data_IF_448337352501
#
_entry.id   IF_448337352501
#
_cell.length_a   1.000
_cell.length_b   1.000
_cell.length_c   1.000
_cell.angle_alpha   90.00
_cell.angle_beta   90.00
_cell.angle_gamma   90.00
#
_symmetry.space_group_name_H-M   'P 1'
#
loop_
_entity.id
_entity.type
_entity.pdbx_description
1 polymer ?
#
# COMPACT_ATOMS: atom_id res chain seq x y z
N UNK A 1 17.36 -14.80 19.44
CA UNK A 1 15.71 -14.07 19.43
C UNK A 1 15.85 -13.95 18.01
N UNK A 2 16.39 -14.30 16.76
CA UNK A 2 16.23 -13.92 15.52
C UNK A 2 15.26 -14.69 14.59
N UNK A 3 14.33 -15.74 15.08
CA UNK A 3 13.61 -16.63 14.13
C UNK A 3 12.22 -16.83 13.99
N UNK A 4 11.78 -15.93 15.30
CA UNK A 4 10.22 -15.86 14.98
C UNK A 4 9.30 -14.43 14.58
N UNK A 5 10.31 -13.50 14.18
CA UNK A 5 9.59 -12.62 13.70
C UNK A 5 10.09 -12.68 12.03
N UNK A 6 10.88 -13.27 11.52
CA UNK A 6 11.29 -13.59 9.88
C UNK A 6 10.22 -14.37 9.46
N UNK A 7 9.14 -15.36 10.71
CA UNK A 7 8.74 -16.30 10.15
C UNK A 7 7.19 -15.21 9.39
N UNK A 8 6.82 -14.65 10.06
CA UNK A 8 6.21 -13.24 9.58
C UNK A 8 6.24 -12.92 7.94
N UNK A 9 7.77 -12.87 7.43
CA UNK A 9 7.58 -12.01 6.00
C UNK A 9 7.44 -13.42 5.37
N UNK A 10 8.12 -14.75 5.78
CA UNK A 10 7.64 -16.50 4.82
C UNK A 10 6.28 -16.79 5.05
N UNK A 11 5.11 -16.48 6.02
CA UNK A 11 4.09 -17.04 6.09
C UNK A 11 3.37 -15.09 5.17
N UNK A 12 3.84 -14.52 5.20
CA UNK A 12 3.28 -13.56 4.08
C UNK A 12 3.18 -13.52 2.85
N UNK A 13 4.54 -13.95 2.34
CA UNK A 13 4.61 -14.77 1.28
C UNK A 13 3.96 -15.99 0.97
N UNK A 14 3.67 -16.67 2.02
CA UNK A 14 2.78 -17.49 1.43
C UNK A 14 1.40 -17.52 1.18
N UNK A 15 0.55 -16.09 1.83
CA UNK A 15 -0.46 -15.86 1.73
C UNK A 15 -0.29 -15.53 0.15
N UNK A 16 0.23 -14.71 -0.24
CA UNK A 16 0.43 -14.04 -1.46
C UNK A 16 0.56 -14.96 -2.28
N UNK A 17 1.59 -15.52 -2.17
CA UNK A 17 1.72 -17.03 -3.09
C UNK A 17 0.19 -17.67 -3.23
N UNK A 18 -0.76 -18.12 -2.57
CA UNK A 18 -1.45 -18.52 -2.62
C UNK A 18 -3.23 -17.85 -2.69
N UNK A 19 -3.18 -16.61 -2.85
CA UNK A 19 -4.62 -15.67 -3.00
C UNK A 19 -5.06 -15.91 -4.29
N UNK A 20 -4.61 -16.48 -5.30
CA UNK A 20 -5.52 -16.34 -6.66
C UNK A 20 -5.61 -18.32 -6.67
N UNK A 21 -5.04 -19.49 -5.72
CA UNK A 21 -5.00 -20.96 -5.77
C UNK A 21 -6.19 -20.88 -5.34
N UNK A 22 -6.29 -20.28 -4.14
CA UNK A 22 -7.57 -20.82 -2.82
C UNK A 22 -8.78 -19.89 -3.03
N UNK A 23 -8.36 -18.33 -3.89
CA UNK A 23 -10.02 -17.72 -3.47
C UNK A 23 -10.43 -17.36 -4.94
N UNK A 24 -9.63 -17.64 -6.13
CA UNK A 24 -9.77 -17.26 -7.75
C UNK A 24 -9.22 -15.57 -7.80
N UNK A 25 -8.99 -15.32 -6.64
CA UNK A 25 -9.36 -13.81 -6.40
C UNK A 25 -7.69 -12.93 -5.95
N UNK A 26 -7.72 -11.96 -5.95
CA UNK A 26 -6.49 -11.04 -5.82
C UNK A 26 -6.25 -10.24 -4.60
N UNK A 27 -7.70 -10.61 -3.93
CA UNK A 27 -8.04 -9.77 -2.44
C UNK A 27 -7.09 -10.39 -1.23
N UNK A 28 -7.04 -11.86 -1.37
CA UNK A 28 -6.84 -11.87 0.01
C UNK A 28 -4.85 -11.85 -0.12
N UNK A 29 -4.26 -11.90 -1.00
CA UNK A 29 -2.87 -10.98 -1.13
C UNK A 29 -2.72 -9.84 -0.14
N UNK A 30 -3.67 -8.74 0.17
CA UNK A 30 -3.82 -7.72 1.12
C UNK A 30 -3.39 -8.34 2.41
N UNK A 31 -3.91 -9.36 2.81
CA UNK A 31 -3.69 -9.93 4.26
C UNK A 31 -1.69 -10.48 4.42
N UNK A 32 -1.25 -10.94 3.31
CA UNK A 32 0.20 -11.00 3.25
C UNK A 32 0.88 -9.88 3.17
N UNK A 33 0.09 -9.20 2.51
CA UNK A 33 1.39 -8.21 2.28
C UNK A 33 1.49 -6.95 3.50
N UNK A 34 0.07 -7.02 4.34
CA UNK A 34 -0.55 -6.49 5.46
C UNK A 34 0.71 -7.01 6.49
N UNK A 35 1.20 -8.37 6.25
CA UNK A 35 2.02 -8.96 7.66
C UNK A 35 3.33 -8.35 7.17
N UNK A 36 3.67 -8.79 6.40
CA UNK A 36 4.88 -8.04 5.40
C UNK A 36 5.14 -6.52 6.30
N UNK A 37 4.46 -6.17 5.83
CA UNK A 37 3.78 -4.17 6.13
C UNK A 37 4.37 -4.28 7.72
N UNK A 38 3.47 -5.33 7.91
CA UNK A 38 3.55 -5.16 10.00
C UNK A 38 4.99 -5.47 10.22
N UNK A 39 5.79 -6.07 9.87
CA UNK A 39 7.27 -6.71 10.47
C UNK A 39 8.20 -5.46 9.99
N UNK A 40 8.07 -5.01 8.90
CA UNK A 40 8.89 -3.97 8.31
C UNK A 40 8.65 -2.26 9.17
N UNK A 41 7.05 -2.29 9.69
CA UNK A 41 6.66 -0.92 10.36
C UNK A 41 7.58 -1.00 11.39
N UNK A 42 7.37 -2.28 12.13
CA UNK A 42 8.10 -2.49 13.48
C UNK A 42 9.75 -2.15 13.41
N UNK A 43 10.09 -3.06 12.19
CA UNK A 43 11.49 -3.16 12.26
C UNK A 43 12.34 -1.46 11.37
N UNK A 44 11.44 -0.72 10.87
CA UNK A 44 12.06 0.34 10.39
C UNK A 44 12.18 1.57 11.00
N UNK A 45 11.41 1.38 11.84
CA UNK A 45 10.75 2.45 12.81
C UNK A 45 11.66 2.10 14.08
N UNK A 46 12.15 1.17 14.61
CA UNK A 46 12.47 0.59 16.21
C UNK A 46 11.79 0.88 17.16
N UNK A 47 10.43 -0.23 16.55
CA UNK A 47 9.97 0.17 18.14
C UNK A 47 9.86 -1.04 18.58
N UNK A 48 9.69 -0.52 20.26
CA UNK A 48 10.16 -1.11 20.80
C UNK A 48 9.08 -1.65 21.56
N UNK A 49 8.89 -2.35 23.08
CA UNK A 49 8.33 -2.64 24.16
C UNK A 49 6.78 -2.52 23.70
N UNK A 50 5.53 -1.86 24.05
CA UNK A 50 4.24 -1.80 24.17
C UNK A 50 3.72 -2.04 22.64
N UNK A 51 4.52 -1.04 21.98
CA UNK A 51 3.94 -0.82 20.58
C UNK A 51 4.37 -1.94 19.52
N UNK A 52 5.57 -2.51 19.78
CA UNK A 52 6.08 -3.52 18.81
C UNK A 52 4.89 -5.12 19.05
N UNK A 53 4.87 -5.09 20.79
CA UNK A 53 3.99 -6.65 21.13
C UNK A 53 2.72 -6.28 20.70
N UNK A 54 1.74 -5.10 20.20
CA UNK A 54 0.78 -5.30 20.00
C UNK A 54 0.22 -5.16 18.80
N UNK A 55 1.59 -4.82 17.66
CA UNK A 55 1.56 -4.63 16.43
C UNK A 55 1.94 -5.96 16.16
N UNK A 56 2.76 -7.11 16.70
CA UNK A 56 2.95 -8.06 16.41
C UNK A 56 1.86 -9.17 16.66
N UNK A 57 1.27 -8.74 18.05
CA UNK A 57 -0.05 -9.53 18.53
C UNK A 57 -0.90 -9.83 17.33
N UNK A 58 -1.46 -8.09 16.93
CA UNK A 58 -2.50 -8.24 15.64
C UNK A 58 -2.04 -8.58 14.46
N UNK A 59 -0.70 -8.79 14.10
CA UNK A 59 0.15 -9.82 12.75
C UNK A 59 -0.58 -10.74 12.81
N UNK A 60 -0.10 -11.68 14.25
CA UNK A 60 0.00 -12.89 14.62
C UNK A 60 -1.43 -13.37 14.50
N UNK A 61 -2.63 -12.47 14.84
CA UNK A 61 -3.65 -12.42 14.94
C UNK A 61 -4.29 -12.90 13.45
N UNK A 62 -3.83 -11.39 12.27
CA UNK A 62 -4.26 -11.63 11.33
C UNK A 62 -4.08 -12.78 10.62
N UNK A 63 -2.30 -13.32 10.75
CA UNK A 63 -1.97 -14.61 10.37
C UNK A 63 -2.37 -15.86 10.58
N UNK A 64 -2.75 -16.02 11.72
CA UNK A 64 -3.55 -16.98 12.34
C UNK A 64 -5.09 -17.39 11.41
N UNK A 65 -5.97 -16.49 10.89
CA UNK A 65 -6.75 -16.47 10.41
C UNK A 65 -6.51 -16.45 9.25
N UNK A 66 -5.76 -16.01 8.38
CA UNK A 66 -5.84 -15.91 6.43
C UNK A 66 -4.48 -17.15 6.43
N UNK A 67 -3.63 -17.64 7.12
CA UNK A 67 -2.43 -18.52 6.83
C UNK A 67 -3.38 -19.76 6.82
N UNK A 68 -2.87 -20.18 5.77
CA UNK A 68 -3.50 -22.04 5.20
C UNK A 68 -2.38 -22.90 5.49
N UNK A 69 -2.47 -24.17 5.83
CA UNK A 69 -1.53 -24.65 5.38
C UNK A 69 -0.90 -25.06 4.49
N UNK A 70 0.23 -24.96 3.83
CA UNK A 70 1.09 -25.23 2.79
C UNK A 70 0.51 -26.86 2.71
N UNK A 71 0.84 -26.98 1.25
CA UNK A 71 1.58 -28.26 0.67
C UNK A 71 2.68 -28.10 0.01
N UNK A 72 3.97 -28.29 0.84
CA UNK A 72 5.46 -27.44 0.25
C UNK A 72 6.15 -28.95 -0.34
N UNK A 73 6.52 -28.65 -1.84
CA UNK A 73 7.83 -29.37 -1.95
C UNK A 73 8.78 -28.27 -1.47
N UNK A 74 9.78 -28.33 -0.62
CA UNK A 74 10.98 -27.41 -0.14
C UNK A 74 12.02 -26.69 -1.10
N UNK A 75 11.73 -26.44 -2.88
CA UNK A 75 12.56 -26.27 -3.73
C UNK A 75 13.02 -24.63 -3.32
N UNK A 76 14.28 -24.73 -2.56
CA UNK A 76 14.54 -23.09 -2.19
C UNK A 76 15.17 -22.37 -3.63
N UNK A 77 14.57 -21.13 -3.49
CA UNK A 77 14.89 -20.00 -4.67
C UNK A 77 15.74 -18.77 -4.20
N UNK A 78 17.21 -18.51 -5.22
CA UNK A 78 17.99 -17.43 -4.49
C UNK A 78 17.02 -15.72 -4.94
N UNK A 79 17.35 -15.22 -3.91
CA UNK A 79 17.09 -13.78 -4.47
C UNK A 79 17.00 -13.16 -5.99
N UNK A 80 18.07 -13.17 -6.15
CA UNK A 80 18.41 -12.95 -7.92
C UNK A 80 16.93 -13.79 -8.63
N UNK A 81 16.83 -14.76 -8.44
CA UNK A 81 16.20 -15.40 -9.28
C UNK A 81 14.93 -15.46 -9.33
N UNK A 82 14.31 -14.89 -7.64
CA UNK A 82 13.17 -14.92 -7.54
C UNK A 82 12.71 -13.65 -7.83
N UNK A 83 13.30 -12.83 -7.43
CA UNK A 83 13.31 -11.22 -7.98
C UNK A 83 13.54 -10.84 -9.51
N UNK A 84 13.92 -11.67 -10.02
CA UNK A 84 13.90 -11.86 -11.97
C UNK A 84 12.60 -12.25 -12.52
N UNK A 85 11.73 -13.22 -11.64
CA UNK A 85 10.42 -13.60 -12.00
C UNK A 85 9.56 -12.31 -12.06
N UNK A 86 9.42 -12.02 -10.68
CA UNK A 86 8.71 -10.94 -10.03
C UNK A 86 8.79 -9.83 -10.67
N UNK A 87 9.90 -9.20 -11.04
CA UNK A 87 9.94 -8.01 -12.28
C UNK A 87 9.72 -8.44 -13.42
N UNK A 88 9.76 -9.40 -13.77
CA UNK A 88 9.81 -9.82 -15.54
C UNK A 88 7.66 -9.82 -15.08
N UNK A 89 7.53 -10.23 -14.60
CA UNK A 89 5.75 -10.13 -14.74
C UNK A 89 5.21 -9.16 -14.00
N UNK A 90 6.23 -8.08 -13.81
CA UNK A 90 5.52 -6.43 -13.47
C UNK A 90 5.16 -5.47 -14.89
N UNK A 91 6.70 -6.13 -15.80
CA UNK A 91 7.07 -5.54 -16.83
C UNK A 91 6.15 -4.73 -17.79
N UNK A 92 5.20 -5.68 -17.99
CA UNK A 92 3.76 -5.43 -18.79
C UNK A 92 2.93 -4.51 -17.99
N UNK A 93 2.81 -4.17 -16.69
CA UNK A 93 1.68 -3.65 -16.34
C UNK A 93 2.04 -2.36 -15.41
N UNK A 94 3.96 -2.07 -15.13
CA UNK A 94 4.59 -0.59 -14.48
C UNK A 94 4.17 0.38 -15.42
N UNK A 95 3.96 0.81 -16.64
CA UNK A 95 4.04 2.04 -16.66
C UNK A 95 2.02 2.14 -16.53
N UNK A 96 0.89 1.56 -16.03
CA UNK A 96 -0.18 2.06 -15.72
C UNK A 96 -0.44 2.31 -14.65
N UNK A 97 -1.93 1.93 -14.28
CA UNK A 97 -2.79 2.10 -13.11
C UNK A 97 -3.43 1.08 -13.10
N UNK A 98 -3.49 0.11 -12.37
CA UNK A 98 -4.06 -1.18 -11.85
C UNK A 98 -4.48 -1.41 -10.96
N UNK A 99 -5.96 -1.54 -10.50
CA UNK A 99 -6.30 -1.35 -9.36
C UNK A 99 -5.75 -0.55 -8.01
N UNK A 100 -5.70 0.81 -8.47
CA UNK A 100 -4.79 1.73 -7.78
C UNK A 100 -3.50 1.26 -7.29
N UNK A 101 -2.67 0.51 -7.98
CA UNK A 101 -1.45 0.47 -7.96
C UNK A 101 -0.75 -1.52 -6.83
N UNK A 102 -1.86 -2.26 -7.38
CA UNK A 102 -1.73 -3.41 -5.78
C UNK A 102 -0.27 -4.31 -6.98
N UNK A 103 -0.47 -4.17 -8.67
CA UNK A 103 0.48 -4.76 -9.09
C UNK A 103 1.70 -4.51 -8.40
N UNK A 104 2.15 -3.16 -8.36
CA UNK A 104 3.67 -2.86 -8.00
C UNK A 104 3.75 -2.63 -6.19
N UNK A 105 2.33 -2.64 -5.76
CA UNK A 105 2.86 -2.86 -4.12
C UNK A 105 2.56 -4.10 -3.78
N UNK A 106 2.26 -5.34 -4.28
CA UNK A 106 2.75 -6.86 -4.20
C UNK A 106 3.99 -7.38 -4.60
N UNK A 107 4.16 -6.58 -5.90
CA UNK A 107 5.39 -7.26 -5.97
C UNK A 107 6.72 -6.42 -5.56
N UNK A 108 6.56 -5.05 -5.17
CA UNK A 108 7.66 -5.00 -4.29
C UNK A 108 7.94 -4.85 -2.69
N UNK A 109 6.84 -4.89 -2.19
CA UNK A 109 6.44 -5.53 -0.77
C UNK A 109 6.76 -7.29 -0.46
N UNK A 110 6.97 -7.94 -1.76
CA UNK A 110 7.46 -9.70 -1.83
C UNK A 110 8.62 -9.59 -1.97
N UNK A 111 9.38 -8.63 -2.88
CA UNK A 111 10.91 -8.31 -3.43
C UNK A 111 11.48 -8.14 -1.45
N UNK A 112 10.92 -6.86 -0.96
CA UNK A 112 11.63 -6.48 0.62
C UNK A 112 11.50 -7.72 1.28
N UNK A 113 10.20 -8.58 1.44
CA UNK A 113 10.49 -9.89 2.24
C UNK A 113 11.72 -10.63 1.68
N UNK A 114 12.01 -11.22 0.45
CA UNK A 114 12.73 -12.21 -0.05
C UNK A 114 14.15 -11.50 0.44
N UNK A 115 14.71 -10.16 0.00
CA UNK A 115 15.56 -9.72 0.32
C UNK A 115 15.94 -10.09 1.59
N UNK A 116 15.05 -9.38 2.33
CA UNK A 116 14.95 -9.50 4.08
C UNK A 116 15.52 -11.21 4.37
N UNK A 117 14.73 -12.24 3.84
CA UNK A 117 14.79 -13.19 4.46
C UNK A 117 16.19 -14.51 3.63
N UNK A 118 16.89 -13.63 2.28
CA UNK A 118 17.89 -14.01 1.68
C UNK A 118 17.02 -15.37 0.50
N UNK A 119 16.36 -15.10 0.10
CA UNK A 119 15.84 -16.00 -0.60
C UNK A 119 14.20 -16.89 -0.28
N UNK A 120 13.70 -17.01 -1.28
CA UNK A 120 12.52 -17.50 -0.39
C UNK A 120 11.92 -19.48 -1.69
N UNK A 121 10.99 -19.66 -1.51
CA UNK A 121 10.25 -21.12 -1.63
C UNK A 121 10.31 -20.81 -3.47
N UNK A 122 10.39 -21.56 -4.11
CA UNK A 122 10.57 -21.74 -5.92
C UNK A 122 9.12 -21.23 -6.28
N UNK A 123 8.06 -22.16 -5.34
CA UNK A 123 6.95 -22.08 -6.10
C UNK A 123 6.28 -20.68 -5.75
N UNK A 124 6.41 -19.96 -4.63
CA UNK A 124 6.29 -18.78 -3.80
C UNK A 124 6.33 -17.93 -4.69
N UNK A 125 7.65 -17.72 -5.23
CA UNK A 125 8.24 -16.62 -6.26
C UNK A 125 7.26 -16.71 -7.83
N UNK A 126 6.94 -17.95 -7.99
CA UNK A 126 6.40 -18.58 -9.41
C UNK A 126 4.82 -18.01 -9.19
N UNK A 127 4.31 -17.85 -7.99
CA UNK A 127 2.81 -18.12 -7.88
C UNK A 127 2.63 -16.64 -7.95
N UNK A 128 3.45 -15.86 -7.09
CA UNK A 128 3.83 -14.20 -6.94
C UNK A 128 3.60 -13.89 -8.36
N UNK A 129 4.66 -14.05 -8.92
CA UNK A 129 4.71 -13.73 -10.76
C UNK A 129 3.48 -13.92 -11.29
N UNK A 130 2.82 -14.83 -11.16
CA UNK A 130 1.00 -15.01 -11.50
C UNK A 130 0.22 -14.38 -10.93
N UNK A 131 0.47 -13.53 -9.81
CA UNK A 131 -0.79 -13.00 -9.16
C UNK A 131 0.04 -11.39 -9.39
N UNK A 132 0.73 -10.69 -10.17
CA UNK A 132 1.37 -9.61 -10.23
C UNK A 132 0.98 -9.79 -12.06
N UNK A 133 1.12 -10.84 -12.96
CA UNK A 133 0.88 -10.76 -14.06
C UNK A 133 -1.07 -10.99 -14.80
N UNK A 134 -1.39 -11.36 -13.23
CA UNK A 134 -3.30 -11.04 -13.49
C UNK A 134 -3.47 -9.39 -13.19
N UNK A 135 -2.72 -8.54 -13.34
CA UNK A 135 -3.15 -7.22 -13.19
C UNK A 135 -3.53 -6.60 -14.64
N UNK A 136 -2.76 -7.25 -15.80
CA UNK A 136 -2.39 -6.48 -17.07
C UNK A 136 -3.97 -6.28 -17.94
N UNK A 137 -5.31 -6.55 -17.61
CA UNK A 137 -5.79 -6.51 -18.22
C UNK A 137 -7.42 -5.58 -17.23
N UNK A 138 -6.49 -5.50 -15.83
CA UNK A 138 -7.22 -4.75 -15.15
C UNK A 138 -7.63 -2.96 -15.37
N UNK A 139 -8.79 -2.78 -14.16
CA UNK A 139 -9.14 -1.14 -14.86
C UNK A 139 -7.95 -0.38 -13.60
N UNK A 140 -8.01 1.08 -13.76
CA UNK A 140 -7.07 1.85 -12.82
C UNK A 140 -8.07 1.50 -11.56
N UNK A 141 -9.44 0.90 -11.11
CA UNK A 141 -10.15 0.97 -9.57
C UNK A 141 -11.55 1.59 -10.28
N UNK A 142 -12.36 1.75 -8.93
CA UNK A 142 -13.66 1.58 -9.21
C UNK A 142 -14.62 2.98 -8.75
N UNK A 143 -13.52 3.62 -7.84
CA UNK A 143 -14.11 4.24 -7.12
C UNK A 143 -13.36 5.93 -7.22
N UNK A 144 -14.21 6.85 -7.79
CA UNK A 144 -13.82 8.08 -8.20
C UNK A 144 -14.52 9.12 -7.81
N UNK A 145 -13.92 10.50 -7.31
CA UNK A 145 -14.46 11.44 -7.50
C UNK A 145 -13.76 11.98 -8.93
N UNK A 146 -15.07 13.17 -9.61
CA UNK A 146 -14.80 13.73 -10.38
C UNK A 146 -14.63 13.32 -11.79
N UNK A 147 -14.19 11.49 -11.94
CA UNK A 147 -13.83 10.67 -12.69
C UNK A 147 -14.34 9.43 -12.60
N UNK A 148 -14.66 8.91 -13.85
CA UNK A 148 -15.23 7.29 -13.70
C UNK A 148 -13.68 6.71 -14.00
N UNK A 149 -13.52 5.22 -14.28
CA UNK A 149 -12.31 4.46 -14.36
C UNK A 149 -12.04 4.64 -15.97
N UNK A 150 -12.96 4.67 -16.94
CA UNK A 150 -12.52 4.93 -18.43
C UNK A 150 -11.74 6.25 -18.37
N UNK A 151 -12.21 7.24 -17.60
CA UNK A 151 -11.84 8.87 -18.08
C UNK A 151 -10.74 8.44 -17.04
N UNK A 152 -10.19 7.43 -15.95
CA UNK A 152 -8.51 7.74 -15.44
C UNK A 152 -7.75 7.15 -15.74
N UNK A 153 -8.12 5.82 -16.96
CA UNK A 153 -7.37 5.26 -17.64
C UNK A 153 -6.95 6.05 -18.96
N UNK A 154 -7.37 7.11 -19.66
CA UNK A 154 -7.20 7.63 -20.65
C UNK A 154 -6.75 8.67 -20.07
N UNK A 155 -6.37 9.18 -18.76
CA UNK A 155 -5.99 10.20 -18.06
C UNK A 155 -4.25 10.96 -18.74
N UNK A 156 -4.07 11.95 -19.40
CA UNK A 156 -2.64 12.35 -19.70
C UNK A 156 -1.98 13.02 -18.47
N UNK A 157 -0.58 13.06 -18.22
CA UNK A 157 -0.01 13.89 -17.23
C UNK A 157 0.32 14.91 -18.39
N UNK A 158 0.43 16.33 -17.88
CA UNK A 158 0.90 17.56 -18.76
C UNK A 158 1.18 18.63 -17.71
N UNK A 159 2.29 19.30 -18.31
CA UNK A 159 2.80 20.70 -17.38
C UNK A 159 1.96 21.30 -16.26
N UNK A 160 0.21 21.98 -16.78
CA UNK A 160 -0.47 22.15 -16.00
C UNK A 160 -0.97 21.54 -14.96
N UNK A 161 -0.58 20.40 -14.67
CA UNK A 161 -0.75 19.34 -13.73
C UNK A 161 -0.05 20.11 -12.40
N UNK A 162 1.49 21.05 -12.78
CA UNK A 162 2.07 21.26 -11.55
C UNK A 162 2.97 19.93 -10.78
N UNK A 163 3.07 18.90 -11.30
CA UNK A 163 3.78 17.90 -10.80
C UNK A 163 5.44 18.32 -10.74
N UNK A 164 5.59 18.26 -10.20
CA UNK A 164 7.33 18.66 -10.21
C UNK A 164 8.56 17.06 -10.95
N UNK A 165 9.47 17.55 -11.04
CA UNK A 165 10.46 16.33 -11.62
C UNK A 165 10.58 15.72 -10.81
N UNK A 166 10.27 14.37 -10.27
CA UNK A 166 10.99 13.10 -9.33
C UNK A 166 12.00 12.32 -10.14
N UNK A 167 13.19 12.81 -9.48
CA UNK A 167 14.13 11.41 -9.74
C UNK A 167 14.76 10.70 -9.02
N UNK A 168 14.42 10.65 -7.66
CA UNK A 168 14.62 9.71 -6.88
C UNK A 168 13.38 9.63 -5.46
N UNK A 169 13.46 8.55 -4.52
CA UNK A 169 12.62 8.50 -3.43
C UNK A 169 12.57 8.68 -2.94
N UNK A 170 13.54 10.11 -2.32
CA UNK A 170 13.18 11.61 -1.45
C UNK A 170 12.47 12.19 -2.26
N UNK A 171 12.58 12.96 -2.82
CA UNK A 171 11.89 13.70 -4.10
C UNK A 171 10.42 13.33 -4.12
N UNK A 172 9.87 12.00 -4.70
CA UNK A 172 9.11 11.64 -4.06
C UNK A 172 7.92 11.07 -3.09
N UNK A 173 8.62 11.26 -1.95
CA UNK A 173 8.20 11.63 -0.34
C UNK A 173 7.97 12.58 -0.07
N UNK A 174 8.57 13.55 -0.56
CA UNK A 174 8.33 15.14 -0.05
C UNK A 174 7.37 15.21 -0.75
N UNK A 175 7.45 15.15 -2.47
CA UNK A 175 5.62 15.48 -3.22
C UNK A 175 4.79 14.72 -2.35
N UNK A 176 4.81 13.40 -2.03
CA UNK A 176 3.48 12.94 -1.73
C UNK A 176 2.87 13.40 -0.47
N UNK A 177 4.22 14.07 0.47
CA UNK A 177 3.73 14.20 1.72
C UNK A 177 3.04 15.89 1.86
N UNK A 178 3.67 16.83 0.74
CA UNK A 178 2.86 18.05 0.56
C UNK A 178 2.00 17.92 -0.20
N UNK A 179 1.41 16.92 -0.78
CA UNK A 179 -0.27 16.47 -1.27
C UNK A 179 -0.77 16.62 -0.18
N UNK A 180 -0.50 14.95 0.70
CA UNK A 180 -1.33 14.15 1.83
C UNK A 180 -1.64 16.09 2.75
N UNK A 181 -0.60 16.99 2.78
CA UNK A 181 -1.07 18.14 3.05
C UNK A 181 -1.88 18.88 2.92
N UNK A 182 -1.95 18.89 1.80
CA UNK A 182 -3.03 20.36 0.83
C UNK A 182 -4.48 20.23 0.73
N UNK A 183 -4.81 19.00 1.67
CA UNK A 183 -6.65 18.52 1.74
C UNK A 183 -6.95 19.42 2.92
N UNK A 184 -7.96 19.98 3.18
CA UNK A 184 -8.83 20.65 4.25
C UNK A 184 -9.06 20.20 4.98
N UNK A 185 -10.32 19.32 4.37
CA UNK A 185 -11.40 17.97 4.74
C UNK A 185 -10.83 16.58 3.99
N UNK A 186 -10.88 15.50 4.85
CA UNK A 186 -10.93 14.07 4.74
C UNK A 186 -12.23 13.26 4.53
N UNK A 187 -12.85 12.66 3.88
CA UNK A 187 -14.12 12.00 3.56
C UNK A 187 -13.77 10.88 3.80
N UNK A 188 -14.51 10.14 4.61
CA UNK A 188 -14.76 8.39 4.47
C UNK A 188 -14.95 7.63 3.01
N UNK A 189 -14.82 7.51 2.91
CA UNK A 189 -15.06 6.95 0.89
C UNK A 189 -13.74 6.52 0.55
N UNK A 190 -14.19 5.05 -0.47
CA UNK A 190 -13.20 4.25 -0.90
C UNK A 190 -12.16 5.23 -2.24
N UNK A 191 -13.20 6.28 -2.69
CA UNK A 191 -12.84 7.03 -4.02
C UNK A 191 -11.90 8.55 -2.88
N UNK A 192 -12.19 8.52 -1.59
CA UNK A 192 -11.11 9.78 -0.92
C UNK A 192 -10.12 9.30 -0.01
N UNK A 193 -10.40 8.47 1.49
CA UNK A 193 -9.55 8.40 2.02
C UNK A 193 -8.64 6.86 2.19
N UNK A 194 -9.51 6.25 1.43
CA UNK A 194 -8.69 4.89 0.76
C UNK A 194 -7.68 4.99 -0.04
N UNK A 195 -8.22 5.99 -1.38
CA UNK A 195 -7.41 6.30 -2.43
C UNK A 195 -6.03 6.87 -1.95
N UNK A 196 -6.61 8.08 -0.94
CA UNK A 196 -4.89 8.42 -0.26
C UNK A 196 -4.03 7.42 0.24
N UNK A 197 -4.48 6.57 1.31
CA UNK A 197 -3.92 5.41 1.48
C UNK A 197 -2.80 4.82 0.42
N UNK A 198 -4.13 4.21 -0.70
CA UNK A 198 -3.44 4.24 -1.58
C UNK A 198 -2.41 5.09 -2.41
N UNK A 199 -2.25 5.76 -2.66
CA UNK A 199 -1.18 6.77 -2.97
C UNK A 199 -0.40 6.63 -2.03
N UNK A 200 -0.28 6.52 -1.12
CA UNK A 200 1.08 6.55 0.28
C UNK A 200 1.77 4.96 0.19
N UNK A 201 0.58 4.24 -0.40
CA UNK A 201 1.16 2.59 -0.50
C UNK A 201 2.05 2.38 -1.71
N UNK A 202 0.98 3.00 -2.74
CA UNK A 202 1.66 3.09 -4.27
C UNK A 202 3.44 3.24 -4.68
N UNK A 203 3.04 5.10 -3.72
CA UNK A 203 4.50 5.38 -3.75
C UNK A 203 5.32 5.10 -2.79
N UNK A 204 4.86 4.30 -1.23
CA UNK A 204 6.50 3.56 -0.82
C UNK A 204 6.33 2.34 -1.93
N UNK A 205 6.04 1.84 -2.88
CA UNK A 205 6.10 0.46 -3.18
C UNK A 205 7.18 0.92 -4.23
N UNK A 206 7.16 1.92 -5.00
CA UNK A 206 8.12 2.63 -6.18
C UNK A 206 9.18 3.19 -5.41
N UNK A 207 9.53 3.58 -4.16
CA UNK A 207 10.68 3.98 -3.16
C UNK A 207 11.75 2.22 -2.84
N UNK A 208 10.91 0.96 -2.38
CA UNK A 208 11.26 0.28 -1.90
C UNK A 208 11.71 -0.60 -3.17
N UNK A 209 11.38 -0.27 -4.66
CA UNK A 209 11.56 -0.48 -6.28
C UNK A 209 12.96 0.62 -6.02
N UNK A 210 13.05 1.66 -6.20
CA UNK A 210 14.35 2.56 -5.86
C UNK A 210 15.24 1.55 -5.40
N UNK A 211 14.90 1.54 -3.88
CA UNK A 211 15.72 1.20 -2.90
C UNK A 211 16.47 0.15 -3.37
N UNK A 212 16.14 -0.86 -3.70
CA UNK A 212 16.91 -2.36 -4.58
C UNK A 212 17.71 -2.10 -5.65
N UNK A 213 17.32 -0.80 -6.05
CA UNK A 213 18.13 -0.81 -7.44
C UNK A 213 17.16 -0.37 -8.47
N UNK A 214 16.23 -0.78 -8.60
CA UNK A 214 15.61 -1.26 -10.06
C UNK A 214 14.34 -0.10 -10.05
N UNK A 215 15.88 1.42 -10.55
CA UNK A 215 15.59 2.75 -11.20
C UNK A 215 14.57 2.64 -12.26
N UNK A 216 14.61 1.93 -13.63
CA UNK A 216 13.53 1.97 -14.40
C UNK A 216 12.59 1.40 -13.67
N UNK A 217 12.14 0.58 -13.44
CA UNK A 217 10.57 0.44 -12.64
C UNK A 217 10.00 1.23 -11.80
N UNK A 218 10.85 2.13 -10.93
CA UNK A 218 10.27 3.42 -9.90
C UNK A 218 9.99 4.22 -11.03
N UNK A 219 10.70 4.86 -12.29
CA UNK A 219 10.65 5.53 -13.06
C UNK A 219 9.33 5.62 -14.26
N UNK A 220 8.95 4.15 -14.30
CA UNK A 220 8.23 3.92 -15.26
C UNK A 220 6.64 3.52 -14.28
N UNK A 221 6.93 3.50 -13.15
CA UNK A 221 5.68 3.73 -12.65
C UNK A 221 5.20 4.86 -11.84
N UNK A 222 5.96 6.04 -12.12
CA UNK A 222 5.54 6.71 -11.48
C UNK A 222 4.25 7.81 -12.43
N UNK A 223 4.14 7.50 -13.63
CA UNK A 223 2.72 8.29 -14.75
C UNK A 223 1.40 7.19 -14.07
N UNK A 224 1.61 5.96 -13.21
CA UNK A 224 0.25 5.20 -12.73
C UNK A 224 0.48 6.19 -11.28
N UNK A 225 0.92 6.17 -10.38
CA UNK A 225 0.88 6.78 -9.42
C UNK A 225 0.44 8.54 -9.49
N UNK A 226 0.86 9.44 -10.71
CA UNK A 226 0.35 10.56 -10.58
C UNK A 226 -0.93 10.76 -10.76
N UNK A 227 -1.42 9.55 -11.90
CA UNK A 227 -2.80 10.13 -11.85
C UNK A 227 -3.94 9.31 -10.61
N UNK A 228 -3.46 8.87 -9.93
CA UNK A 228 -4.11 8.96 -8.46
C UNK A 228 -4.04 10.39 -7.73
N UNK A 229 -3.08 11.03 -7.79
CA UNK A 229 -2.40 12.48 -7.30
C UNK A 229 -3.62 13.40 -8.07
N UNK A 230 -3.55 13.34 -9.86
CA UNK A 230 -4.39 14.23 -10.27
C UNK A 230 -5.78 13.62 -10.16
N UNK A 231 -6.12 12.91 -9.75
CA UNK A 231 -7.35 12.40 -9.52
C UNK A 231 -8.37 13.28 -8.45
N UNK A 232 -7.50 13.12 -7.31
CA UNK A 232 -7.47 13.31 -5.65
C UNK A 232 -7.35 14.62 -5.51
N UNK A 233 -6.34 15.48 -6.14
CA UNK A 233 -6.40 16.75 -6.37
C UNK A 233 -7.78 17.22 -6.72
N UNK A 234 -8.74 17.02 -7.46
CA UNK A 234 -10.12 17.33 -7.71
C UNK A 234 -11.01 17.49 -6.31
N UNK A 235 -10.82 16.56 -5.50
CA UNK A 235 -11.32 16.74 -4.24
C UNK A 235 -10.54 17.37 -2.96
N UNK A 236 -10.00 18.04 -3.22
CA UNK A 236 -8.65 19.18 -2.17
C UNK A 236 -9.17 19.58 -1.41
N UNK A 237 -10.22 20.44 -1.80
CA UNK A 237 -11.42 21.68 -0.94
C UNK A 237 -12.66 21.48 -1.82
N UNK A 238 -13.30 20.27 -1.72
CA UNK A 238 -14.50 20.03 -2.00
C UNK A 238 -15.54 21.04 -1.42
N UNK A 239 -16.54 21.93 -2.06
CA UNK A 239 -17.72 22.66 -1.36
C UNK A 239 -18.70 21.75 -1.40
N UNK A 240 -19.23 21.88 0.42
CA UNK A 240 -20.58 20.89 0.18
C UNK A 240 -21.73 21.51 -0.50
N UNK A 241 -21.87 22.58 -0.47
CA UNK A 241 -22.74 23.29 -1.41
C UNK A 241 -23.08 22.83 -3.19
N UNK A 242 -21.85 22.50 -3.83
CA UNK A 242 -21.74 22.41 -4.87
C UNK A 242 -21.75 20.85 -5.56
N UNK A 243 -22.89 20.43 -5.98
CA UNK A 243 -22.58 18.89 -6.77
C UNK A 243 -21.35 18.16 -7.08
N UNK A 244 -21.21 17.27 -6.43
CA UNK A 244 -19.87 16.49 -6.11
C UNK A 244 -20.54 14.76 -7.00
N UNK A 245 -19.36 15.04 -8.29
CA UNK A 245 -19.65 13.72 -9.08
C UNK A 245 -18.75 12.77 -8.80
N UNK A 246 -19.49 11.57 -8.22
CA UNK A 246 -19.16 10.07 -7.59
C UNK A 246 -19.30 9.33 -8.65
N UNK A 247 -18.14 8.27 -9.04
CA UNK A 247 -18.26 7.17 -9.82
C UNK A 247 -17.89 5.92 -8.55
N UNK A 248 -18.67 5.10 -8.11
CA UNK A 248 -18.18 4.26 -7.25
C UNK A 248 -19.50 3.43 -6.79
N UNK A 249 -18.70 1.76 -6.53
CA UNK A 249 -20.15 1.64 -6.74
C UNK A 249 -20.86 1.65 -4.91
N UNK A 250 -19.73 2.15 -3.76
CA UNK A 250 -19.90 1.61 -2.33
C UNK A 250 -20.19 2.94 -2.16
N UNK A 251 -19.83 4.06 -2.22
CA UNK A 251 -19.36 5.56 -1.98
C UNK A 251 -21.20 6.13 -2.45
N UNK A 252 -21.50 6.80 -1.31
CA UNK A 252 -22.77 7.83 -1.40
C UNK A 252 -22.64 8.89 -0.91
N UNK A 253 -23.56 9.69 -1.38
CA UNK A 253 -23.70 11.45 -1.39
C UNK A 253 -24.92 11.51 -0.48
N UNK A 254 -24.66 12.54 1.37
CA UNK A 254 -23.34 13.23 1.13
C UNK A 254 -22.22 12.61 2.05
N UNK A 255 -21.09 12.98 1.39
CA UNK A 255 -19.75 12.43 1.78
C UNK A 255 -19.81 12.72 3.01
N UNK A 256 -18.97 11.70 3.95
CA UNK A 256 -19.09 12.07 5.53
C UNK A 256 -17.61 12.17 5.70
N UNK A 257 -17.56 13.06 6.66
CA UNK A 257 -16.16 13.36 7.11
C UNK A 257 -15.59 11.72 8.26
N UNK A 258 -14.11 12.35 7.84
CA UNK A 258 -13.30 10.76 8.28
C UNK A 258 -13.48 11.15 9.86
N UNK A 259 -13.56 10.09 11.12
CA UNK A 259 -13.48 10.61 12.01
C UNK A 259 -11.71 10.86 12.19
N UNK A 260 -11.09 11.68 12.67
CA UNK A 260 -9.68 11.57 13.11
C UNK A 260 -9.49 11.13 13.91
N UNK A 261 -8.32 10.21 14.01
CA UNK A 261 -7.75 9.73 15.20
C UNK A 261 -6.44 9.98 16.27
N UNK A 262 -7.10 10.07 17.34
CA UNK A 262 -6.67 10.81 18.62
C UNK A 262 -4.84 10.31 18.72
N UNK A 263 -5.04 9.02 18.81
CA UNK A 263 -3.91 8.34 18.91
C UNK A 263 -3.18 7.88 17.57
N UNK A 264 -1.31 7.78 17.06
CA UNK A 264 -0.90 7.70 16.28
C UNK A 264 -0.39 6.10 16.16
N UNK A 265 -0.10 5.61 15.35
CA UNK A 265 0.73 4.01 15.13
C UNK A 265 1.66 3.66 15.54
N UNK A 266 2.45 5.23 16.14
CA UNK A 266 3.83 4.36 16.98
C UNK A 266 3.45 4.28 18.73
N UNK A 267 2.28 4.98 19.23
CA UNK A 267 1.74 4.92 20.39
C UNK A 267 0.72 3.52 20.83
N UNK A 268 1.07 3.17 21.57
CA UNK A 268 0.42 1.82 22.17
C UNK A 268 -0.98 1.98 22.02
N UNK A 269 -1.64 3.32 22.85
CA UNK A 269 -2.98 3.53 22.62
C UNK A 269 -3.57 3.65 21.73
N UNK A 270 -3.30 3.23 20.33
CA UNK A 270 -3.89 3.57 19.02
C UNK A 270 -3.93 1.73 18.80
N UNK A 271 -2.96 0.78 19.28
CA UNK A 271 -2.89 -0.56 18.92
C UNK A 271 -4.38 -1.12 20.40
N UNK A 272 -3.93 -0.46 21.62
CA UNK A 272 -5.27 -1.27 22.52
C UNK A 272 -6.92 -0.67 22.04
N UNK A 273 -6.72 0.47 21.40
CA UNK A 273 -8.12 1.27 21.34
C UNK A 273 -8.63 0.06 20.20
N UNK A 274 -8.21 -1.05 19.07
CA UNK A 274 -8.41 -1.76 18.14
C UNK A 274 -8.57 -3.14 17.80
N UNK A 275 -9.60 -3.60 17.86
CA UNK A 275 -10.20 -4.67 17.71
C UNK A 275 -9.73 -5.02 16.19
N UNK A 276 -8.82 -5.73 15.39
CA UNK A 276 -8.66 -5.72 14.18
C UNK A 276 -9.32 -6.95 13.69
N UNK A 277 -9.89 -8.31 14.13
CA UNK A 277 -10.48 -8.88 13.61
C UNK A 277 -11.87 -8.97 13.41
N UNK A 278 -12.45 -8.07 14.26
CA UNK A 278 -13.90 -7.18 14.33
C UNK A 278 -14.29 -6.28 12.85
N UNK A 279 -12.75 -5.68 12.52
CA UNK A 279 -12.83 -4.78 11.15
C UNK A 279 -12.41 -5.28 9.95
N UNK A 280 -12.08 -6.89 10.02
CA UNK A 280 -11.30 -7.68 9.31
C UNK A 280 -9.72 -6.57 8.91
N UNK A 281 -8.95 -6.00 9.83
CA UNK A 281 -7.96 -5.24 9.86
C UNK A 281 -7.86 -4.11 8.49
N UNK A 282 -9.48 -3.64 7.70
CA UNK A 282 -9.33 -3.02 7.51
C UNK A 282 -8.81 -3.78 5.89
N UNK A 283 -9.06 -4.60 6.03
CA UNK A 283 -8.12 -5.55 4.39
C UNK A 283 -6.87 -4.67 4.10
N UNK A 284 -5.89 -5.21 5.47
CA UNK A 284 -4.70 -5.23 5.94
C UNK A 284 -4.31 -3.53 6.29
N UNK A 285 -4.65 -2.42 5.62
CA UNK A 285 -4.92 -1.79 5.65
C UNK A 285 -4.02 -0.68 6.71
N UNK A 286 -4.49 -1.05 8.50
CA UNK A 286 -4.13 -1.46 9.50
C UNK A 286 -2.44 -1.08 9.41
N UNK A 287 -2.03 -2.16 8.68
CA UNK A 287 -0.13 -1.90 8.86
C UNK A 287 0.39 -1.29 7.44
N UNK A 288 -0.73 -1.80 6.50
CA UNK A 288 0.02 -1.46 5.00
C UNK A 288 -0.07 0.60 5.14
N UNK A 289 -0.97 1.27 5.97
CA UNK A 289 -1.11 3.03 5.68
C UNK A 289 0.07 3.51 6.45
N UNK A 290 0.23 2.87 8.28
CA UNK A 290 1.53 3.26 9.40
C UNK A 290 3.18 2.91 8.37
N UNK A 291 2.94 1.90 7.70
CA UNK A 291 4.40 1.40 6.81
C UNK A 291 4.74 2.52 6.25
N UNK A 292 3.83 2.42 5.22
CA UNK A 292 4.25 3.65 4.22
C UNK A 292 4.36 4.98 4.07
N UNK A 293 3.09 5.55 5.67
CA UNK A 293 3.46 6.92 5.86
C UNK A 293 4.37 7.35 6.56
N UNK A 294 4.90 6.54 7.40
CA UNK A 294 6.33 6.35 8.14
C UNK A 294 7.54 6.53 7.10
N UNK A 295 7.56 5.63 6.31
CA UNK A 295 8.47 5.65 5.46
C UNK A 295 8.80 6.37 4.87
N UNK A 296 7.76 7.36 4.00
CA UNK A 296 7.82 8.66 3.21
C UNK A 296 8.49 9.94 4.39
N UNK A 297 7.49 9.89 5.88
CA UNK A 297 7.96 10.74 6.69
C UNK A 297 9.56 10.87 7.45
N UNK A 298 10.04 9.83 7.48
CA UNK A 298 11.01 9.54 7.92
C UNK A 298 12.60 9.84 6.83
N UNK A 299 12.44 9.99 5.37
CA UNK A 299 12.85 10.34 4.33
C UNK A 299 13.26 11.71 4.39
N UNK A 300 11.83 12.36 5.16
CA UNK A 300 11.65 13.81 4.22
C UNK A 300 12.19 14.88 5.85
N UNK A 301 13.49 15.21 5.54
CA UNK A 301 13.64 16.42 6.62
C UNK A 301 12.74 17.85 6.32
N UNK A 302 12.08 18.01 7.75
CA UNK A 302 11.11 19.03 7.91
C UNK A 302 9.73 18.75 7.02
N UNK A 303 9.11 17.57 6.91
CA UNK A 303 7.82 17.13 6.66
C UNK A 303 7.28 18.02 6.92
N UNK A 304 6.16 18.29 6.00
CA UNK A 304 4.70 19.43 6.59
C UNK A 304 3.84 18.90 7.62
N UNK A 305 3.99 19.40 9.26
CA UNK A 305 3.05 18.71 9.98
C UNK A 305 1.39 18.60 9.76
N UNK A 306 1.09 19.18 9.14
CA UNK A 306 -0.13 19.33 8.62
C UNK A 306 -0.52 17.76 7.36
N UNK A 307 0.94 17.28 7.23
CA UNK A 307 0.52 16.04 6.46
C UNK A 307 0.27 14.82 7.35
N UNK A 308 1.11 14.80 9.23
CA UNK A 308 0.77 14.01 9.87
C UNK A 308 -0.70 14.32 10.44
N UNK A 309 -0.95 15.52 10.29
CA UNK A 309 -2.42 15.89 10.70
C UNK A 309 -3.42 15.13 9.82
N UNK A 310 -3.30 14.85 8.48
CA UNK A 310 -4.83 14.52 7.60
C UNK A 310 -4.13 13.16 7.66
N UNK A 311 -2.96 12.20 7.83
CA UNK A 311 -2.74 11.21 8.42
C UNK A 311 -3.95 10.74 9.16
N UNK A 312 -3.94 10.98 10.25
CA UNK A 312 -4.99 10.80 11.68
C UNK A 312 -6.28 11.22 10.69
N UNK A 313 -6.79 10.93 9.86
CA UNK A 313 -8.15 10.85 8.89
C UNK A 313 -7.90 9.90 7.89
N UNK A 314 -7.06 9.30 7.50
CA UNK A 314 -6.48 7.97 6.59
C UNK A 314 -6.48 6.41 7.41
N UNK A 315 -5.98 7.10 8.72
CA UNK A 315 -6.00 5.80 9.91
C UNK A 315 -7.49 5.32 10.44
N UNK A 316 -7.12 4.10 10.87
CA UNK A 316 -8.52 3.77 11.78
C UNK A 316 -8.70 4.81 13.17
N UNK A 317 -9.76 5.17 13.28
CA UNK A 317 -10.09 6.15 14.56
C UNK A 317 -9.88 5.64 15.63
N UNK A 318 -9.55 5.93 16.71
CA UNK A 318 -9.29 4.99 17.94
C UNK A 318 -9.79 6.41 18.93
#
# INVERSE_FOLDING_TARGET
MRDNDTAILGDGLSILSQSRRQTGDIWQAHYGAAAIAGYFFIKANHLTGKVEEAVAAENRRMLGKYLQPGTVTEESVSVESAESLILAALDDTIDGLHWVGHNVIYAAISLAALHELGGGLCHEATDIAELVSSFVKTIPGRSWIGYSAAEVKRLTLDELDGIPEITDGDQLSAFILNELASYSVIYRAEAHHDLMGHMLTFSHALNILYDLGHHAYFHRGLPGLLKIVKVLRTSNQLDPAEPIRIVSPVDRLPLVEAARSSCLPHQSEYWAGIDGAATDWDFGHLFKFPFSFYHHWNRVSGAPAKAMENFRYIIHPV
#
